data_IF_349869511392
#
_entry.id   IF_349869511392
#
_cell.length_a   1.000
_cell.length_b   1.000
_cell.length_c   1.000
_cell.angle_alpha   90.00
_cell.angle_beta   90.00
_cell.angle_gamma   90.00
#
_symmetry.space_group_name_H-M   'P 1'
#
loop_
_entity.id
_entity.type
_entity.pdbx_description
1 polymer ?
#
# COMPACT_ATOMS: atom_id res chain seq x y z
N UNK A 1 4.41 -6.06 9.88
CA UNK A 1 3.86 -5.09 9.69
C UNK A 1 4.26 -3.84 9.86
N UNK A 2 4.79 -2.98 9.18
CA UNK A 2 4.86 -1.28 9.20
C UNK A 2 4.35 -1.14 10.81
N UNK A 3 4.75 -0.32 11.52
CA UNK A 3 4.46 -0.16 12.76
C UNK A 3 3.90 1.36 12.73
N UNK A 4 4.12 2.07 11.62
CA UNK A 4 3.96 3.75 11.76
C UNK A 4 2.15 3.63 10.64
N UNK A 5 2.15 2.44 9.75
CA UNK A 5 0.82 2.35 9.52
C UNK A 5 0.00 2.13 10.39
N UNK A 6 -0.35 1.44 11.70
CA UNK A 6 -1.40 2.03 12.52
C UNK A 6 -1.70 3.27 12.91
N UNK A 7 -1.08 3.88 12.85
CA UNK A 7 -1.52 5.55 13.26
C UNK A 7 -2.21 6.14 11.97
N UNK A 8 -2.39 5.28 10.62
CA UNK A 8 -3.18 5.77 9.80
C UNK A 8 -4.83 6.50 9.99
N UNK A 9 -4.65 7.76 9.77
CA UNK A 9 -5.70 8.50 9.97
C UNK A 9 -7.17 8.47 8.80
N UNK A 10 -6.76 7.99 7.76
CA UNK A 10 -7.62 7.73 6.21
C UNK A 10 -7.55 9.02 5.99
N UNK A 11 -6.99 10.00 5.99
CA UNK A 11 -6.78 11.13 5.37
C UNK A 11 -6.89 11.20 3.56
N UNK A 12 -6.35 10.93 2.81
CA UNK A 12 -5.85 10.83 1.60
C UNK A 12 -5.11 11.24 0.87
N UNK A 13 -4.44 12.00 1.60
CA UNK A 13 -3.24 12.59 0.59
C UNK A 13 -2.40 12.23 0.14
N UNK A 14 -1.90 11.00 1.23
CA UNK A 14 -1.62 9.86 -0.20
C UNK A 14 -1.50 9.19 -1.78
N UNK A 15 -3.22 9.12 -1.42
CA UNK A 15 -3.96 8.72 -2.49
C UNK A 15 -3.68 10.12 -3.80
N UNK A 16 -4.07 10.90 -3.17
CA UNK A 16 -4.17 12.54 -4.04
C UNK A 16 -2.94 12.83 -4.70
N UNK A 17 -1.69 12.75 -3.58
CA UNK A 17 -0.49 12.83 -4.89
C UNK A 17 -0.01 12.07 -5.82
N UNK A 18 -0.73 10.36 -5.58
CA UNK A 18 0.25 9.51 -6.02
C UNK A 18 0.33 9.54 -7.67
N UNK A 19 1.23 9.56 -8.63
CA UNK A 19 0.71 9.44 -10.04
C UNK A 19 0.58 8.34 -10.94
N UNK A 20 0.29 6.94 -10.16
CA UNK A 20 -0.30 5.67 -10.24
C UNK A 20 -1.62 6.16 -10.12
N UNK A 21 -2.08 7.08 -9.37
CA UNK A 21 -3.60 7.29 -9.18
C UNK A 21 -4.08 7.52 -10.82
N UNK A 22 -3.65 7.59 -11.48
CA UNK A 22 -3.92 9.10 -12.48
C UNK A 22 -4.03 8.05 -14.04
N UNK A 23 -3.17 6.75 -13.51
CA UNK A 23 -2.77 6.11 -14.69
C UNK A 23 -3.68 5.02 -14.29
N UNK A 24 -3.54 4.20 -13.21
CA UNK A 24 -3.87 2.84 -13.03
C UNK A 24 -4.54 2.97 -11.38
N UNK A 25 -6.04 3.45 -11.32
CA UNK A 25 -6.61 3.33 -9.91
C UNK A 25 -5.93 3.07 -8.66
N UNK A 26 -5.09 3.46 -8.29
CA UNK A 26 -4.23 3.26 -6.83
C UNK A 26 -4.27 4.19 -5.89
N UNK A 27 -5.07 3.36 -5.01
CA UNK A 27 -5.14 3.91 -3.84
C UNK A 27 -4.95 3.16 -1.98
N UNK A 28 -4.36 4.01 -1.59
CA UNK A 28 -3.48 3.53 -0.55
C UNK A 28 -4.31 3.91 0.89
N UNK A 29 -5.64 4.40 0.92
CA UNK A 29 -7.11 4.36 1.44
C UNK A 29 -7.55 2.17 1.04
N UNK A 30 -7.64 2.24 0.44
CA UNK A 30 -8.44 0.99 -0.01
C UNK A 30 -6.94 -0.16 0.17
N UNK A 31 -6.15 -0.15 -0.13
CA UNK A 31 -4.88 -0.84 0.56
C UNK A 31 -5.33 -1.17 1.71
N UNK A 32 -4.99 -0.04 2.74
CA UNK A 32 -5.07 0.22 4.40
C UNK A 32 -6.58 -0.96 4.49
N UNK A 33 -7.65 -0.46 3.78
CA UNK A 33 -8.70 -1.59 4.28
C UNK A 33 -8.35 -3.06 4.25
N UNK A 34 -7.80 -3.09 2.65
CA UNK A 34 -8.11 -4.68 2.41
C UNK A 34 -7.39 -5.17 3.67
N UNK A 35 -5.51 -4.45 3.44
CA UNK A 35 -4.83 -5.39 4.70
C UNK A 35 -5.37 -5.18 6.07
N UNK A 36 -6.18 -4.77 6.49
CA UNK A 36 -6.86 -4.87 8.04
C UNK A 36 -8.02 -6.18 8.25
N UNK A 37 -8.03 -5.83 6.92
CA UNK A 37 -9.68 -7.33 6.58
C UNK A 37 -9.14 -8.59 6.34
N UNK A 38 -7.54 -8.58 5.93
CA UNK A 38 -7.16 -9.87 5.45
C UNK A 38 -7.31 -10.34 4.04
N UNK A 39 -8.02 -9.48 3.34
CA UNK A 39 -8.44 -9.34 1.69
C UNK A 39 -7.32 -9.57 0.76
N UNK A 40 -6.42 -10.86 1.03
CA UNK A 40 -5.20 -10.35 -0.08
C UNK A 40 -5.49 -10.76 -1.43
N UNK A 41 -6.00 -11.43 -2.00
CA UNK A 41 -6.00 -11.19 -3.43
C UNK A 41 -6.40 -9.83 -3.98
N UNK A 42 -7.26 -9.23 -3.56
CA UNK A 42 -7.60 -7.77 -3.71
C UNK A 42 -6.35 -6.64 -3.19
N UNK A 43 -5.68 -7.05 -2.05
CA UNK A 43 -4.66 -6.40 -1.85
C UNK A 43 -3.24 -6.74 -2.85
N UNK A 44 -3.23 -7.92 -2.93
CA UNK A 44 -1.92 -7.87 -4.33
C UNK A 44 -2.05 -7.48 -5.44
N UNK A 45 -3.72 -7.89 -6.15
CA UNK A 45 -3.81 -6.94 -7.56
C UNK A 45 -3.47 -4.46 -7.18
N UNK A 46 -4.12 -4.49 -5.49
CA UNK A 46 -3.58 -2.89 -5.85
C UNK A 46 -2.34 -2.64 -5.33
N UNK A 47 -1.71 -3.56 -5.07
CA UNK A 47 0.10 -3.58 -4.79
C UNK A 47 0.29 -3.11 -5.49
N UNK A 48 0.47 -4.68 -6.70
CA UNK A 48 1.02 -4.45 -8.09
C UNK A 48 1.33 -3.19 -8.62
N UNK A 49 -0.02 -2.11 -8.71
CA UNK A 49 0.02 -1.31 -9.46
C UNK A 49 1.15 0.49 -8.83
N UNK A 50 1.72 -0.18 -7.13
CA UNK A 50 2.27 0.75 -6.56
C UNK A 50 3.89 0.78 -7.49
N UNK A 51 4.45 2.19 -8.01
CA UNK A 51 5.52 1.87 -8.58
C UNK A 51 6.69 2.41 -7.67
N UNK A 52 6.48 2.61 -6.58
CA UNK A 52 7.63 2.64 -5.35
C UNK A 52 8.14 3.74 -5.72
N UNK A 53 7.59 5.17 -5.74
CA UNK A 53 8.17 6.47 -6.44
C UNK A 53 7.93 7.10 -4.97
N UNK A 54 7.65 6.66 -3.74
CA UNK A 54 7.84 7.49 -2.76
C UNK A 54 7.36 8.53 -2.23
N UNK A 55 6.77 9.55 -3.06
CA UNK A 55 5.68 10.74 -2.95
C UNK A 55 4.60 10.65 -2.16
N UNK A 56 3.70 9.53 -1.69
CA UNK A 56 2.90 9.33 -0.41
C UNK A 56 3.42 9.60 0.90
N UNK A 57 5.01 9.17 0.59
CA UNK A 57 5.25 9.49 2.03
C UNK A 57 6.02 10.85 2.87
N UNK A 58 6.31 11.85 1.61
CA UNK A 58 6.36 12.71 1.69
C UNK A 58 5.42 14.53 2.05
N UNK A 59 3.87 13.84 1.53
CA UNK A 59 2.77 14.24 2.13
C UNK A 59 2.10 13.67 3.42
N UNK A 60 2.65 12.43 3.54
CA UNK A 60 1.84 12.08 5.06
C UNK A 60 2.17 12.64 6.18
N UNK A 61 0.94 13.58 6.90
CA UNK A 61 0.76 14.55 7.91
C UNK A 61 1.87 13.51 9.67
N UNK A 62 1.62 12.00 9.32
CA UNK A 62 1.73 10.86 10.32
C UNK A 62 3.09 10.38 10.24
N UNK A 63 3.78 10.81 9.25
CA UNK A 63 4.90 10.32 8.51
C UNK A 63 4.96 8.60 8.59
N UNK A 64 4.22 8.34 8.24
CA UNK A 64 3.75 6.69 7.32
C UNK A 64 4.77 6.49 6.52
N UNK A 65 6.09 5.28 7.14
CA UNK A 65 6.73 4.93 5.97
C UNK A 65 6.00 3.77 4.73
N UNK A 66 4.96 4.51 4.17
CA UNK A 66 4.32 3.66 3.36
C UNK A 66 5.39 3.19 2.06
N UNK A 67 5.98 3.22 1.82
CA UNK A 67 7.09 2.35 1.03
C UNK A 67 7.46 1.30 1.64
N UNK A 68 7.92 1.39 3.06
CA UNK A 68 8.31 0.05 4.22
C UNK A 68 6.87 -0.57 3.74
N UNK A 69 5.39 -0.15 3.80
CA UNK A 69 4.35 -0.75 4.19
C UNK A 69 4.18 -1.54 2.34
N UNK A 70 4.36 -1.16 1.64
CA UNK A 70 4.33 -1.88 0.26
C UNK A 70 5.37 -3.08 0.17
N UNK A 71 6.38 -2.56 0.51
CA UNK A 71 7.52 -3.53 0.88
C UNK A 71 7.23 -4.72 1.33
N UNK A 72 6.98 -5.12 2.31
CA UNK A 72 6.19 -5.75 3.59
C UNK A 72 5.29 -6.03 3.00
N UNK A 73 4.46 -5.98 2.33
CA UNK A 73 3.34 -6.78 1.59
C UNK A 73 3.35 -7.52 0.87
N UNK A 74 4.52 -6.81 -0.39
CA UNK A 74 5.12 -7.76 -1.73
C UNK A 74 6.21 -8.73 -1.15
N UNK A 75 6.81 -8.74 -0.20
CA UNK A 75 7.57 -9.85 0.38
C UNK A 75 6.49 -10.95 1.33
N UNK A 76 5.90 -10.45 1.89
CA UNK A 76 4.47 -11.17 2.69
C UNK A 76 3.69 -11.97 1.56
N UNK A 77 3.21 -11.46 0.43
CA UNK A 77 2.61 -12.36 -0.72
C UNK A 77 3.59 -13.37 -1.45
N UNK A 78 4.67 -13.07 -1.31
CA UNK A 78 5.66 -13.70 -2.38
C UNK A 78 6.06 -15.30 -1.44
N UNK A 79 6.22 -14.86 -0.04
CA UNK A 79 6.48 -15.58 0.92
C UNK A 79 5.18 -17.24 0.95
N UNK A 80 3.89 -16.43 0.48
CA UNK A 80 2.62 -17.46 0.83
C UNK A 80 2.04 -17.90 -0.29
N UNK A 81 2.48 -17.13 -1.67
CA UNK A 81 2.47 -17.71 -2.66
C UNK A 81 3.26 -19.34 -2.72
N UNK A 82 2.69 -20.39 -3.01
CA UNK A 82 3.11 -21.46 -3.42
C UNK A 82 3.90 -21.07 -4.65
N UNK A 83 4.78 -21.75 -4.54
CA UNK A 83 5.93 -21.84 -5.68
C UNK A 83 5.36 -23.06 -6.59
N UNK A 84 4.63 -22.41 -7.83
CA UNK A 84 3.81 -23.09 -8.85
C UNK A 84 2.19 -22.83 -8.94
N UNK A 85 1.77 -21.50 -9.36
CA UNK A 85 0.55 -21.85 -9.66
C UNK A 85 0.55 -21.17 -11.69
#
# INVERSE_FOLDING_TARGET
>A
MEPSFKTCLSCGGCTATCSAADLVSFNVRRMNLLLRRGETIELESEIKKCMLCGKCQLVCPRGINLRNVIMLIKKSILKYKPVNS
#
